data_IF_488897640088
#
_entry.id   IF_488897640088
#
_cell.length_a   1.000
_cell.length_b   1.000
_cell.length_c   1.000
_cell.angle_alpha   90.00
_cell.angle_beta   90.00
_cell.angle_gamma   90.00
#
_symmetry.space_group_name_H-M   'P 1'
#
loop_
_entity.id
_entity.type
_entity.pdbx_description
1 polymer ?
#
# COMPACT_ATOMS: atom_id res chain seq x y z
N UNK A 1 -40.11 10.58 -33.50
CA UNK A 1 -39.65 9.88 -33.57
C UNK A 1 -38.00 10.30 -33.48
N UNK A 2 -38.03 11.58 -33.64
CA UNK A 2 -36.63 12.03 -32.92
C UNK A 2 -36.59 11.98 -31.71
N UNK A 3 -37.54 12.11 -30.97
CA UNK A 3 -37.46 11.64 -29.33
C UNK A 3 -36.79 10.69 -28.83
N UNK A 4 -36.82 9.32 -29.69
CA UNK A 4 -36.02 7.98 -29.05
C UNK A 4 -34.46 8.29 -29.18
N UNK A 5 -33.64 9.62 -29.78
CA UNK A 5 -32.52 9.20 -30.23
C UNK A 5 -31.88 10.08 -28.90
N UNK A 6 -32.36 10.83 -28.54
CA UNK A 6 -32.06 11.76 -27.19
C UNK A 6 -31.74 10.70 -26.10
N UNK A 7 -33.08 9.91 -25.88
CA UNK A 7 -32.58 9.08 -24.25
C UNK A 7 -31.68 8.73 -24.69
N UNK A 8 -30.79 8.17 -25.48
CA UNK A 8 -29.21 7.15 -25.48
C UNK A 8 -28.46 7.58 -25.29
N UNK A 9 -28.33 9.36 -25.43
CA UNK A 9 -27.23 10.04 -25.89
C UNK A 9 -26.57 10.28 -23.80
N UNK A 10 -27.69 10.54 -23.64
CA UNK A 10 -27.74 10.91 -21.77
C UNK A 10 -27.14 9.47 -21.18
N UNK A 11 -27.34 8.42 -21.22
CA UNK A 11 -26.69 7.30 -20.27
C UNK A 11 -25.59 7.01 -20.66
N UNK A 12 -24.97 7.24 -22.22
CA UNK A 12 -23.63 7.15 -22.55
C UNK A 12 -22.14 8.07 -22.05
N UNK A 13 -23.09 8.96 -21.61
CA UNK A 13 -21.87 10.49 -21.12
C UNK A 13 -21.82 10.01 -19.68
N UNK A 14 -22.35 9.54 -18.84
CA UNK A 14 -22.06 8.97 -17.27
C UNK A 14 -21.36 7.85 -16.88
N UNK A 15 -21.02 7.08 -18.03
CA UNK A 15 -20.67 6.27 -17.98
C UNK A 15 -18.82 6.21 -17.76
N UNK A 16 -18.51 6.98 -18.89
CA UNK A 16 -16.64 7.53 -18.81
C UNK A 16 -16.47 7.79 -17.75
N UNK A 17 -17.19 9.07 -17.16
CA UNK A 17 -16.75 10.10 -16.12
C UNK A 17 -16.32 9.50 -14.49
N UNK A 18 -17.05 7.79 -14.43
CA UNK A 18 -16.81 7.12 -13.07
C UNK A 18 -15.55 6.36 -13.56
N UNK A 19 -15.14 5.91 -14.73
CA UNK A 19 -13.86 5.03 -15.47
C UNK A 19 -12.55 6.44 -15.15
N UNK A 20 -12.81 7.42 -15.39
CA UNK A 20 -12.26 8.40 -15.60
C UNK A 20 -11.71 9.09 -13.95
N UNK A 21 -12.16 8.92 -13.07
CA UNK A 21 -11.92 9.09 -11.28
C UNK A 21 -11.41 7.95 -11.26
N UNK A 22 -11.83 6.70 -11.03
CA UNK A 22 -11.20 5.34 -11.17
C UNK A 22 -9.37 5.35 -11.12
N UNK A 23 -9.41 5.94 -12.60
CA UNK A 23 -8.22 6.20 -13.43
C UNK A 23 -7.06 7.43 -12.38
N UNK A 24 -7.61 8.54 -12.32
CA UNK A 24 -6.87 9.19 -11.54
C UNK A 24 -6.34 9.19 -10.43
N UNK A 25 -7.46 8.33 -9.44
CA UNK A 25 -7.17 7.75 -7.89
C UNK A 25 -5.87 7.07 -8.06
N UNK A 26 -6.60 6.03 -8.91
CA UNK A 26 -5.01 5.25 -9.18
C UNK A 26 -3.87 5.61 -9.61
N UNK A 27 -4.06 7.02 -10.29
CA UNK A 27 -2.63 7.61 -10.66
C UNK A 27 -1.98 8.30 -9.35
N UNK A 28 -2.81 9.05 -8.52
CA UNK A 28 -2.27 9.84 -7.46
C UNK A 28 -1.73 8.65 -6.53
N UNK A 29 -2.63 7.82 -6.56
CA UNK A 29 -1.60 6.17 -5.41
C UNK A 29 -0.05 6.48 -5.49
N UNK A 30 -0.45 5.64 -6.81
CA UNK A 30 1.48 5.46 -7.64
C UNK A 30 1.93 6.87 -7.40
N UNK A 31 2.02 7.69 -7.61
CA UNK A 31 2.33 9.20 -7.36
C UNK A 31 2.89 8.98 -5.62
N UNK A 32 1.86 9.12 -5.19
CA UNK A 32 1.99 9.03 -3.51
C UNK A 32 2.82 8.08 -3.04
N UNK A 33 2.72 6.60 -3.09
CA UNK A 33 3.89 5.38 -3.28
C UNK A 33 5.08 6.04 -3.45
N UNK A 34 5.30 6.32 -4.67
CA UNK A 34 6.67 6.89 -5.17
C UNK A 34 7.31 7.75 -4.13
N UNK A 35 6.48 8.62 -4.06
CA UNK A 35 7.17 9.69 -2.65
C UNK A 35 7.45 9.35 -1.75
N UNK A 36 6.46 8.31 -0.80
CA UNK A 36 6.64 8.11 0.24
C UNK A 36 7.75 7.36 0.35
N UNK A 37 7.99 6.10 -0.54
CA UNK A 37 9.16 5.42 -0.77
C UNK A 37 10.33 6.05 -0.93
N UNK A 38 10.35 7.21 -1.97
CA UNK A 38 11.84 7.90 -1.70
C UNK A 38 11.61 8.98 -0.59
N UNK A 39 10.90 9.15 0.19
CA UNK A 39 11.21 9.95 1.67
C UNK A 39 11.66 8.69 2.57
N UNK A 40 11.16 7.77 2.72
CA UNK A 40 11.72 6.38 3.71
C UNK A 40 13.17 6.00 3.36
N UNK A 41 13.16 5.75 1.96
CA UNK A 41 14.59 4.93 1.20
C UNK A 41 15.80 5.93 1.49
N UNK A 42 15.37 7.39 1.79
CA UNK A 42 16.58 8.31 1.89
C UNK A 42 16.68 8.56 3.11
N UNK A 43 16.09 7.86 4.23
CA UNK A 43 16.36 8.27 5.24
C UNK A 43 16.86 7.08 6.21
N UNK A 44 18.19 6.90 6.20
CA UNK A 44 18.71 5.71 6.85
C UNK A 44 17.93 5.12 7.97
N UNK A 45 17.76 6.06 9.02
CA UNK A 45 16.91 5.30 10.08
C UNK A 45 16.20 4.81 9.46
N UNK A 46 14.92 5.70 8.98
CA UNK A 46 13.86 4.50 8.12
C UNK A 46 13.95 3.65 7.94
N UNK A 47 14.91 3.56 6.66
CA UNK A 47 15.05 2.24 6.06
C UNK A 47 15.24 1.09 7.00
N UNK A 48 16.37 1.48 8.15
CA UNK A 48 16.20 -0.10 9.13
C UNK A 48 15.49 -0.11 9.59
N UNK A 49 14.32 0.75 10.14
CA UNK A 49 13.04 0.64 11.10
C UNK A 49 12.11 0.09 10.22
N UNK A 50 12.05 0.25 8.81
CA UNK A 50 11.15 -0.69 7.87
C UNK A 50 11.61 -2.41 7.96
N UNK A 51 13.27 -2.39 7.38
CA UNK A 51 13.94 -3.67 7.59
C UNK A 51 12.88 -4.58 9.29
N UNK A 52 13.48 -4.18 9.63
CA UNK A 52 13.32 -4.45 11.46
C UNK A 52 10.91 -5.24 11.31
N UNK A 53 10.74 -3.39 11.04
CA UNK A 53 9.24 -4.24 11.01
C UNK A 53 9.23 -5.71 10.00
N UNK A 54 9.76 -5.62 8.67
CA UNK A 54 9.24 -6.88 7.69
C UNK A 54 9.78 -8.10 8.60
N UNK A 55 10.72 -8.15 8.92
CA UNK A 55 11.73 -9.17 9.58
C UNK A 55 10.57 -9.45 10.89
N UNK A 56 10.24 -8.52 11.65
CA UNK A 56 9.44 -9.12 12.89
C UNK A 56 7.92 -9.61 12.09
N UNK A 57 7.40 -9.19 10.94
CA UNK A 57 6.32 -9.46 10.84
C UNK A 57 6.64 -10.93 9.95
N UNK A 58 7.50 -11.23 9.68
CA UNK A 58 7.69 -12.76 9.39
C UNK A 58 7.83 -13.83 10.32
N UNK A 59 7.97 -12.81 11.68
CA UNK A 59 8.46 -13.78 12.94
C UNK A 59 6.81 -13.85 13.35
N UNK A 60 6.21 -12.75 13.21
CA UNK A 60 4.47 -12.83 13.50
C UNK A 60 3.78 -13.78 12.75
N UNK A 61 3.91 -14.01 11.59
CA UNK A 61 3.32 -14.85 10.80
C UNK A 61 3.32 -16.40 11.44
N UNK A 62 4.77 -16.48 11.57
CA UNK A 62 5.51 -17.58 12.03
C UNK A 62 4.65 -18.01 13.30
N UNK A 63 4.64 -16.90 14.35
CA UNK A 63 4.11 -17.68 15.74
C UNK A 63 2.76 -17.78 15.74
N UNK A 64 1.68 -17.13 14.59
CA UNK A 64 0.49 -17.06 14.32
C UNK A 64 0.34 -18.25 14.03
N UNK A 65 1.05 -19.06 12.73
CA UNK A 65 0.53 -20.60 12.11
C UNK A 65 1.01 -21.38 13.66
N UNK A 66 2.19 -21.02 14.60
CA UNK A 66 2.51 -22.35 15.78
C UNK A 66 1.08 -22.15 16.49
N UNK A 67 0.51 -20.74 16.64
CA UNK A 67 -0.48 -20.87 17.76
C UNK A 67 -0.23 -19.71 18.74
N UNK A 68 1.65 -19.86 19.03
CA UNK A 68 1.94 -19.21 20.03
C UNK A 68 1.12 -17.78 20.08
N UNK A 69 0.37 -17.57 21.56
CA UNK A 69 -0.50 -15.87 21.25
C UNK A 69 0.38 -15.17 21.92
N UNK A 70 1.26 -15.69 22.85
CA UNK A 70 2.73 -15.05 23.87
C UNK A 70 3.06 -14.03 22.56
N UNK A 71 4.10 -15.00 22.01
CA UNK A 71 5.02 -14.32 21.27
C UNK A 71 4.44 -13.63 20.30
N UNK A 72 3.33 -14.05 19.76
CA UNK A 72 2.65 -12.99 18.88
C UNK A 72 2.58 -11.52 18.91
N UNK A 73 1.68 -11.69 20.52
CA UNK A 73 1.36 -10.39 21.49
C UNK A 73 2.85 -9.46 21.30
N UNK A 74 3.72 -10.19 21.87
CA UNK A 74 5.27 -9.49 21.88
C UNK A 74 5.77 -8.49 21.04
N UNK A 75 5.41 -9.56 19.43
CA UNK A 75 5.85 -8.71 17.93
C UNK A 75 5.01 -8.20 17.63
N UNK A 76 3.52 -7.93 17.89
CA UNK A 76 2.96 -7.31 17.49
C UNK A 76 2.81 -5.86 18.40
N UNK A 77 3.31 -5.72 19.75
CA UNK A 77 3.48 -4.73 20.20
C UNK A 77 5.32 -4.12 19.92
N UNK A 78 6.11 -4.86 19.70
CA UNK A 78 7.58 -4.41 18.91
C UNK A 78 6.87 -3.37 17.23
N UNK A 79 6.27 -4.13 16.40
CA UNK A 79 6.17 -3.90 15.58
C UNK A 79 5.35 -2.24 15.47
N UNK A 80 4.43 -2.29 16.52
CA UNK A 80 3.84 -0.93 16.74
C UNK A 80 5.01 -0.09 17.12
N UNK A 81 5.87 -0.17 18.04
CA UNK A 81 6.31 1.05 18.42
C UNK A 81 7.40 1.47 17.05
N UNK A 82 7.82 0.28 16.07
CA UNK A 82 8.22 0.73 15.31
C UNK A 82 7.49 1.67 14.24
N UNK A 83 6.37 1.40 14.32
CA UNK A 83 5.37 1.81 13.15
C UNK A 83 5.28 3.46 13.61
N UNK A 84 5.07 4.00 14.70
CA UNK A 84 5.09 4.77 15.51
C UNK A 84 6.57 5.78 15.22
N UNK A 85 7.21 5.23 15.01
CA UNK A 85 8.74 6.03 14.57
C UNK A 85 8.35 6.36 13.80
N UNK A 86 8.32 5.28 12.69
CA UNK A 86 8.56 5.67 11.17
C UNK A 86 7.57 7.32 11.10
N UNK A 87 6.50 7.09 11.77
CA UNK A 87 5.43 8.76 11.26
C UNK A 87 4.52 8.43 10.31
N UNK A 88 4.04 9.19 10.09
CA UNK A 88 2.89 9.69 9.02
C UNK A 88 3.05 9.17 8.02
N UNK A 89 4.50 9.09 7.17
CA UNK A 89 5.07 8.80 5.70
C UNK A 89 4.72 7.05 5.53
N UNK A 90 4.94 6.50 6.35
CA UNK A 90 4.72 5.33 6.94
C UNK A 90 3.29 4.62 7.08
N UNK A 91 2.93 5.10 7.99
CA UNK A 91 1.21 5.04 7.98
C UNK A 91 0.68 5.57 7.26
N UNK A 92 0.83 6.14 5.95
CA UNK A 92 -0.06 6.82 5.01
C UNK A 92 0.73 5.45 3.89
N UNK A 93 1.95 5.03 3.32
CA UNK A 93 2.31 3.95 2.87
C UNK A 93 1.80 2.68 3.19
N UNK A 94 1.06 2.24 4.44
CA UNK A 94 0.34 0.87 4.90
C UNK A 94 -0.98 1.16 4.57
N UNK A 95 -1.06 2.42 4.61
CA UNK A 95 -3.14 2.66 4.45
C UNK A 95 -2.98 2.53 2.57
N UNK A 96 -2.32 3.33 2.04
CA UNK A 96 -2.39 2.62 0.17
C UNK A 96 -2.12 1.42 0.42
N UNK A 97 -1.47 0.38 0.94
CA UNK A 97 -1.24 -1.08 0.38
C UNK A 97 -2.50 -1.80 1.23
N UNK A 98 -3.03 -1.29 2.13
CA UNK A 98 -3.71 -2.39 2.65
C UNK A 98 -5.37 -1.97 1.79
N UNK A 99 -5.38 -0.70 0.90
CA UNK A 99 -6.27 -0.28 -0.05
C UNK A 99 -6.49 -0.62 -1.25
N UNK A 100 -5.32 -1.15 -1.73
CA UNK A 100 -5.34 -1.99 -2.82
C UNK A 100 -5.70 -3.19 -2.94
N UNK A 101 -6.14 -3.69 -4.05
CA UNK A 101 -6.10 -5.58 -4.46
C UNK A 101 -5.20 -5.63 -5.39
N UNK A 102 -3.94 -6.29 -4.83
CA UNK A 102 -2.75 -6.48 -4.91
C UNK A 102 -3.06 -7.84 -6.28
N UNK A 103 -4.36 -8.69 -5.98
CA UNK A 103 -4.37 -9.01 -7.36
C UNK A 103 -5.40 -8.42 -8.38
N UNK A 104 -5.29 -7.03 -8.55
CA UNK A 104 -5.66 -6.10 -9.62
C UNK A 104 -5.10 -5.45 -10.21
N UNK A 105 -4.81 -5.13 -11.55
CA UNK A 105 -3.78 -4.78 -12.46
C UNK A 105 -3.35 -3.50 -11.50
N UNK A 106 -4.06 -2.80 -10.99
CA UNK A 106 -3.12 -1.70 -10.37
C UNK A 106 -2.73 -1.80 -8.99
N UNK A 107 -2.91 -2.87 -8.42
CA UNK A 107 -2.37 -3.42 -7.24
C UNK A 107 -0.57 -3.71 -7.95
N UNK A 108 -0.93 -4.63 -9.28
CA UNK A 108 0.69 -4.77 -9.37
C UNK A 108 1.48 -3.74 -10.16
N UNK A 109 0.43 -2.75 -10.55
CA UNK A 109 1.77 -1.62 -10.74
C UNK A 109 2.23 -1.02 -9.70
N UNK A 110 1.46 -0.91 -8.64
CA UNK A 110 1.99 -0.41 -6.82
C UNK A 110 2.51 -1.42 -6.38
N UNK A 111 2.36 -2.80 -6.52
CA UNK A 111 3.42 -3.49 -5.40
C UNK A 111 4.59 -3.39 -5.89
N UNK A 112 5.28 -3.14 -7.02
CA UNK A 112 6.88 -2.95 -7.06
C UNK A 112 7.23 -1.99 -6.91
N UNK A 113 6.60 -0.91 -6.62
CA UNK A 113 7.30 0.25 -5.79
C UNK A 113 7.17 0.48 -4.59
N UNK A 114 6.55 -0.50 -3.90
CA UNK A 114 6.34 -0.95 -2.40
C UNK A 114 7.36 -2.29 -1.91
N UNK A 115 7.15 -2.40 -2.80
CA UNK A 115 8.65 -3.62 -2.75
C UNK A 115 10.13 -3.47 -2.46
N UNK A 116 10.42 -2.30 -3.93
CA UNK A 116 11.51 -1.41 -3.64
C UNK A 116 12.00 -1.26 -2.20
N UNK A 117 11.50 -0.63 -1.49
CA UNK A 117 11.57 -0.72 0.19
C UNK A 117 12.45 -1.82 0.49
N UNK A 118 11.58 -2.79 0.64
CA UNK A 118 12.17 -4.47 0.83
C UNK A 118 13.42 -5.18 0.18
N UNK A 119 13.86 -4.50 -1.03
CA UNK A 119 15.41 -4.47 -1.44
C UNK A 119 16.43 -4.26 -0.90
N UNK A 120 16.66 -2.96 -0.23
CA UNK A 120 17.42 -2.73 0.51
C UNK A 120 17.66 -3.45 1.53
N UNK A 121 16.77 -4.29 2.09
CA UNK A 121 16.91 -4.92 3.46
C UNK A 121 17.62 -6.46 2.92
N UNK A 122 17.40 -6.80 1.47
CA UNK A 122 18.10 -8.13 1.13
C UNK A 122 19.67 -7.98 0.98
N UNK A 123 20.20 -6.42 0.94
CA UNK A 123 21.49 -6.44 0.84
C UNK A 123 22.74 -6.54 1.93
N UNK A 124 22.29 -7.11 3.27
CA UNK A 124 22.85 -7.53 4.84
C UNK A 124 24.16 -8.50 4.31
#
# INVERSE_FOLDING_TARGET
>A
MNRLLIAGIVIVSTAPIFAQREQQNVAKLKADARNLVGIIGSDKTKTQNYCQIEDLTEQLDGAVQEKDSQKAKALVKKIAQLNKKMGPDFARLVDIKNHVDLDSQDGQEIAPIIASLGESCGEK
#
